data_IF_588456381605
#
_entry.id   IF_588456381605
#
_cell.length_a   1.000
_cell.length_b   1.000
_cell.length_c   1.000
_cell.angle_alpha   90.00
_cell.angle_beta   90.00
_cell.angle_gamma   90.00
#
_symmetry.space_group_name_H-M   'P 1'
#
loop_
_entity.id
_entity.type
_entity.pdbx_description
1 polymer ?
#
# COMPACT_ATOMS: atom_id res chain seq x y z
N UNK A 1 23.67 -91.30 18.79
CA UNK A 1 23.26 -90.85 17.18
C UNK A 1 21.92 -90.52 16.68
N UNK A 2 21.08 -91.33 17.52
CA UNK A 2 19.51 -91.35 17.01
C UNK A 2 19.00 -89.57 18.04
N UNK A 3 19.49 -89.29 18.27
CA UNK A 3 18.53 -87.50 18.67
C UNK A 3 18.84 -86.51 17.53
N UNK A 4 19.84 -86.45 16.94
CA UNK A 4 20.40 -85.22 16.27
C UNK A 4 19.37 -85.50 14.72
N UNK A 5 19.25 -86.82 14.28
CA UNK A 5 18.09 -87.06 13.14
C UNK A 5 16.53 -86.41 13.38
N UNK A 6 16.18 -86.61 14.64
CA UNK A 6 14.94 -85.99 15.32
C UNK A 6 14.63 -84.37 15.59
N UNK A 7 15.92 -83.75 15.82
CA UNK A 7 16.11 -82.88 15.73
C UNK A 7 15.74 -81.85 14.24
N UNK A 8 16.60 -82.59 13.08
CA UNK A 8 16.43 -82.45 11.78
C UNK A 8 15.51 -82.69 11.50
N UNK A 9 14.47 -83.60 11.99
CA UNK A 9 13.17 -84.40 11.22
C UNK A 9 12.49 -82.90 11.32
N UNK A 10 12.01 -82.13 13.05
CA UNK A 10 11.71 -81.25 13.43
C UNK A 10 11.91 -79.49 12.49
N UNK A 11 12.96 -79.60 12.71
CA UNK A 11 13.40 -78.04 11.79
C UNK A 11 12.84 -78.33 10.59
N UNK A 12 12.76 -79.54 9.66
CA UNK A 12 12.22 -79.53 8.28
C UNK A 12 10.23 -79.84 8.52
N UNK A 13 9.61 -80.39 9.74
CA UNK A 13 8.69 -79.77 9.70
C UNK A 13 8.27 -78.55 9.84
N UNK A 14 8.83 -77.88 10.81
CA UNK A 14 8.90 -76.10 10.77
C UNK A 14 8.63 -75.74 9.77
N UNK A 15 9.56 -75.83 8.58
CA UNK A 15 9.89 -75.16 7.28
C UNK A 15 8.72 -75.39 6.42
N UNK A 16 8.06 -76.67 6.35
CA UNK A 16 7.16 -77.23 5.63
C UNK A 16 5.75 -76.57 6.19
N UNK A 17 5.64 -76.48 7.63
CA UNK A 17 4.28 -75.53 7.67
C UNK A 17 4.21 -74.31 8.07
N UNK A 18 5.68 -73.61 7.76
CA UNK A 18 5.96 -72.14 7.37
C UNK A 18 5.39 -71.84 5.76
N UNK A 19 5.45 -73.22 5.06
CA UNK A 19 5.21 -72.97 4.07
C UNK A 19 4.60 -72.50 2.95
N UNK A 20 2.92 -72.84 3.56
CA UNK A 20 1.87 -73.61 3.11
C UNK A 20 0.78 -72.62 4.25
N UNK A 21 0.69 -70.91 3.95
CA UNK A 21 -0.14 -69.92 4.23
C UNK A 21 0.11 -68.61 2.78
N UNK A 22 -1.46 -68.87 2.24
CA UNK A 22 -1.80 -67.66 1.17
C UNK A 22 -0.74 -66.62 1.31
N UNK A 23 -1.50 -65.57 0.36
CA UNK A 23 -0.41 -64.81 -0.01
C UNK A 23 -0.82 -63.62 0.70
N UNK A 24 0.10 -63.05 1.22
CA UNK A 24 0.42 -61.64 2.16
C UNK A 24 -0.49 -60.51 1.28
N UNK A 25 -1.52 -60.43 2.01
CA UNK A 25 -2.27 -59.25 1.46
C UNK A 25 -1.01 -58.10 1.02
N UNK A 26 -1.42 -57.34 -0.51
CA UNK A 26 -0.90 -56.22 -0.77
C UNK A 26 -1.07 -54.99 0.61
N UNK A 27 0.06 -54.82 1.27
CA UNK A 27 0.15 -53.64 1.92
C UNK A 27 0.05 -52.84 1.34
N UNK A 28 -0.71 -52.02 0.63
CA UNK A 28 -1.30 -50.97 -0.14
C UNK A 28 0.18 -50.12 1.02
N UNK A 29 1.11 -49.69 0.31
CA UNK A 29 2.38 -48.74 0.74
C UNK A 29 1.41 -47.13 -0.22
N UNK A 30 0.79 -46.77 1.38
CA UNK A 30 0.63 -45.27 1.46
C UNK A 30 1.67 -44.90 0.77
N UNK A 31 1.33 -44.03 -0.38
CA UNK A 31 2.77 -43.24 -0.66
C UNK A 31 3.00 -42.15 0.35
N UNK A 32 4.25 -42.13 1.35
CA UNK A 32 4.29 -41.05 2.08
C UNK A 32 4.30 -39.95 1.24
N UNK A 33 3.24 -39.19 1.40
CA UNK A 33 3.23 -37.39 0.89
C UNK A 33 4.67 -37.39 0.65
N UNK A 34 5.67 -36.82 0.05
CA UNK A 34 6.41 -36.16 0.54
C UNK A 34 6.17 -34.36 1.23
N UNK A 35 6.05 -34.67 2.25
CA UNK A 35 5.42 -33.25 2.87
C UNK A 35 6.49 -32.73 2.68
N UNK A 36 6.45 -31.27 2.04
CA UNK A 36 7.23 -30.00 2.07
C UNK A 36 7.90 -29.55 3.47
N UNK A 37 8.89 -28.71 3.49
CA UNK A 37 9.72 -28.88 4.65
C UNK A 37 9.04 -27.24 5.46
N UNK A 38 7.90 -26.59 4.93
CA UNK A 38 7.46 -25.89 5.41
C UNK A 38 6.16 -26.10 6.11
N UNK A 39 5.33 -27.38 5.64
CA UNK A 39 4.48 -28.00 6.73
C UNK A 39 5.02 -28.60 7.47
N UNK A 40 4.64 -27.76 8.82
CA UNK A 40 5.34 -28.20 10.35
C UNK A 40 5.15 -29.27 10.17
N UNK A 41 6.56 -29.77 10.69
CA UNK A 41 6.51 -30.93 11.84
C UNK A 41 5.49 -31.35 12.68
N UNK A 42 4.55 -32.42 12.29
CA UNK A 42 3.81 -33.15 13.04
C UNK A 42 4.41 -33.10 14.09
N UNK A 43 3.11 -32.49 15.08
CA UNK A 43 3.91 -32.90 16.93
C UNK A 43 3.60 -34.20 17.48
N UNK A 44 3.37 -35.28 16.74
CA UNK A 44 3.67 -36.33 16.66
C UNK A 44 5.20 -36.81 16.68
N UNK A 45 5.90 -36.45 15.59
CA UNK A 45 7.23 -36.93 15.32
C UNK A 45 8.32 -36.16 16.96
N UNK A 46 7.98 -35.03 17.59
CA UNK A 46 8.54 -34.85 18.29
C UNK A 46 8.76 -35.05 19.80
N UNK A 47 7.76 -36.21 19.94
CA UNK A 47 7.96 -37.44 20.92
C UNK A 47 8.49 -38.46 20.91
N UNK A 48 8.98 -38.73 19.70
CA UNK A 48 9.01 -40.11 19.36
C UNK A 48 10.74 -40.38 19.26
N UNK A 49 11.34 -40.56 20.77
CA UNK A 49 12.63 -40.47 20.93
C UNK A 49 13.59 -42.29 20.54
N UNK A 50 13.94 -41.91 18.63
CA UNK A 50 14.77 -42.70 18.02
C UNK A 50 14.75 -41.88 16.97
N UNK A 51 16.08 -40.98 16.27
CA UNK A 51 16.37 -40.76 15.10
C UNK A 51 17.45 -42.06 14.55
N UNK A 52 17.31 -43.00 14.54
CA UNK A 52 18.26 -43.30 13.36
C UNK A 52 18.59 -42.61 12.08
N UNK A 53 19.93 -42.17 12.36
CA UNK A 53 20.31 -41.26 11.25
C UNK A 53 20.67 -42.55 10.24
N UNK A 54 19.55 -42.41 9.48
CA UNK A 54 19.74 -43.42 8.01
C UNK A 54 20.25 -42.26 7.15
N UNK A 55 21.81 -42.17 6.74
CA UNK A 55 22.40 -41.48 5.60
C UNK A 55 21.54 -41.13 4.24
N UNK A 56 20.53 -41.03 4.10
CA UNK A 56 19.88 -41.61 2.96
C UNK A 56 20.72 -39.77 1.88
N UNK A 57 21.13 -40.49 1.18
CA UNK A 57 21.48 -39.23 -0.03
C UNK A 57 20.53 -38.48 -0.87
N UNK A 58 19.91 -37.52 -0.06
CA UNK A 58 18.91 -36.32 -0.63
C UNK A 58 20.40 -35.46 -1.61
N UNK A 59 19.64 -36.21 -2.67
CA UNK A 59 20.04 -34.83 -4.10
C UNK A 59 18.85 -33.72 -3.76
N UNK A 60 19.04 -32.69 -3.19
CA UNK A 60 18.23 -31.49 -3.30
C UNK A 60 17.14 -31.33 -3.92
N UNK A 61 16.12 -32.44 -4.22
CA UNK A 61 15.45 -32.04 -5.11
C UNK A 61 14.87 -30.41 -5.00
N UNK A 62 14.67 -29.87 -6.21
CA UNK A 62 14.57 -28.33 -6.51
C UNK A 62 13.23 -27.89 -5.80
N UNK A 63 12.99 -28.13 -4.81
CA UNK A 63 11.31 -27.43 -4.64
C UNK A 63 10.94 -26.17 -5.06
N UNK A 64 9.92 -26.26 -5.95
CA UNK A 64 9.58 -24.98 -6.87
C UNK A 64 8.34 -24.68 -6.08
N UNK A 65 8.26 -23.61 -5.22
CA UNK A 65 7.23 -23.29 -4.20
C UNK A 65 5.96 -22.84 -5.22
N UNK A 66 4.89 -23.32 -5.07
CA UNK A 66 3.50 -23.73 -5.62
C UNK A 66 3.19 -21.99 -6.41
N UNK A 67 3.30 -20.97 -5.33
CA UNK A 67 2.96 -19.52 -6.23
C UNK A 67 4.32 -18.99 -6.52
N UNK A 68 5.67 -19.93 -7.07
CA UNK A 68 6.99 -18.95 -7.67
C UNK A 68 7.14 -20.00 -8.73
N UNK A 69 6.36 -19.75 -9.78
CA UNK A 69 7.48 -20.44 -11.19
C UNK A 69 8.60 -19.65 -11.54
N UNK A 70 9.85 -19.89 -11.23
CA UNK A 70 11.17 -19.02 -11.66
C UNK A 70 11.26 -18.53 -13.66
N UNK A 71 10.23 -19.84 -14.07
CA UNK A 71 10.40 -19.22 -15.11
C UNK A 71 9.34 -18.11 -15.54
N UNK A 72 8.37 -17.80 -15.42
CA UNK A 72 7.15 -16.96 -15.49
C UNK A 72 7.99 -15.71 -14.92
N UNK A 73 8.29 -15.62 -13.26
CA UNK A 73 9.08 -15.02 -12.86
C UNK A 73 10.25 -13.82 -13.62
N UNK A 74 11.32 -14.92 -14.51
CA UNK A 74 12.22 -14.58 -15.09
C UNK A 74 11.49 -13.85 -16.49
N UNK A 75 10.47 -14.52 -16.99
CA UNK A 75 10.09 -13.88 -18.11
C UNK A 75 9.44 -12.49 -17.85
N UNK A 76 8.71 -12.26 -16.50
CA UNK A 76 8.15 -10.92 -16.53
C UNK A 76 9.29 -10.14 -15.90
N UNK A 77 10.36 -10.12 -15.45
CA UNK A 77 11.54 -9.27 -16.10
C UNK A 77 12.02 -8.85 -16.70
N UNK A 78 12.17 -9.96 -17.95
CA UNK A 78 12.90 -10.28 -19.10
C UNK A 78 11.61 -9.22 -20.01
N UNK A 79 10.00 -9.10 -19.98
CA UNK A 79 9.03 -8.48 -20.34
C UNK A 79 9.40 -7.12 -19.85
N UNK A 80 9.89 -6.85 -18.97
CA UNK A 80 9.88 -5.29 -18.19
C UNK A 80 11.09 -4.81 -18.72
N UNK A 81 12.41 -5.24 -18.75
CA UNK A 81 13.65 -5.08 -19.22
C UNK A 81 13.25 -4.71 -20.47
N UNK A 82 12.60 -5.56 -21.52
CA UNK A 82 12.35 -5.46 -23.18
C UNK A 82 11.41 -4.32 -22.79
N UNK A 83 10.48 -3.77 -22.18
CA UNK A 83 9.70 -2.23 -22.24
C UNK A 83 10.45 -0.95 -21.80
N UNK A 84 11.70 -1.09 -21.13
CA UNK A 84 12.13 -0.09 -20.43
C UNK A 84 13.37 0.13 -21.44
N UNK A 85 13.43 -0.92 -22.57
CA UNK A 85 14.87 -0.73 -23.47
C UNK A 85 14.00 -0.20 -24.92
N UNK A 86 12.54 -0.52 -24.98
CA UNK A 86 11.79 0.06 -25.79
C UNK A 86 11.57 1.63 -26.01
N UNK A 87 11.15 1.77 -24.62
CA UNK A 87 11.24 3.52 -24.29
C UNK A 87 12.52 4.11 -24.30
N UNK A 88 13.83 3.52 -24.51
CA UNK A 88 15.25 3.84 -24.28
C UNK A 88 15.37 4.73 -25.84
N UNK A 89 15.31 3.32 -26.49
CA UNK A 89 15.67 3.07 -27.49
C UNK A 89 14.73 4.38 -28.35
N UNK A 90 13.26 4.63 -28.49
CA UNK A 90 12.14 5.43 -28.58
C UNK A 90 12.55 6.63 -28.40
N UNK A 91 13.11 7.01 -27.44
CA UNK A 91 13.80 8.48 -26.66
C UNK A 91 14.91 8.96 -27.33
N UNK A 92 16.27 8.14 -27.60
CA UNK A 92 17.03 8.09 -28.09
C UNK A 92 17.15 7.85 -30.07
N UNK A 93 16.41 7.56 -30.18
CA UNK A 93 15.82 7.03 -32.01
C UNK A 93 15.58 8.60 -32.26
N UNK A 94 16.36 9.28 -33.33
CA UNK A 94 15.95 10.24 -34.76
C UNK A 94 15.04 10.08 -35.52
N UNK A 95 14.83 8.48 -35.46
CA UNK A 95 13.93 7.97 -37.25
C UNK A 95 12.44 8.55 -37.17
N UNK A 96 12.42 9.19 -38.50
CA UNK A 96 11.51 10.21 -38.98
C UNK A 96 9.99 9.97 -38.24
N UNK A 97 9.26 8.60 -38.45
CA UNK A 97 8.15 8.39 -37.92
C UNK A 97 8.05 8.27 -35.95
N UNK A 98 9.08 8.88 -35.50
CA UNK A 98 8.52 8.69 -34.00
C UNK A 98 8.84 10.60 -34.13
N UNK A 99 8.55 11.08 -34.75
CA UNK A 99 8.52 12.83 -34.40
C UNK A 99 7.68 12.83 -34.20
N UNK A 100 6.12 12.32 -34.98
CA UNK A 100 4.66 12.19 -34.30
C UNK A 100 4.07 11.86 -32.91
N UNK A 101 5.47 10.67 -32.30
CA UNK A 101 5.12 10.47 -31.02
C UNK A 101 5.00 10.90 -29.96
N UNK A 102 6.51 11.79 -30.13
CA UNK A 102 7.09 13.05 -28.94
C UNK A 102 5.66 13.83 -28.75
N UNK A 103 5.07 14.60 -29.34
CA UNK A 103 3.76 15.27 -28.63
C UNK A 103 2.66 14.65 -27.92
N UNK A 104 2.60 13.62 -28.37
CA UNK A 104 1.75 12.54 -27.77
C UNK A 104 2.21 12.20 -26.50
N UNK A 105 3.68 11.97 -26.04
CA UNK A 105 4.08 11.25 -25.08
C UNK A 105 4.40 12.69 -24.01
N UNK A 106 4.74 13.71 -24.10
CA UNK A 106 5.12 15.44 -23.99
C UNK A 106 3.72 15.69 -23.09
N UNK A 107 2.78 15.40 -24.02
CA UNK A 107 1.06 15.79 -23.38
C UNK A 107 0.79 14.57 -22.45
N UNK A 108 1.54 13.31 -22.01
CA UNK A 108 0.56 12.56 -21.45
C UNK A 108 1.88 12.54 -19.76
N UNK A 109 3.16 13.21 -20.16
CA UNK A 109 3.69 13.76 -18.78
C UNK A 109 3.76 14.99 -18.50
N UNK A 110 3.07 16.22 -19.23
CA UNK A 110 1.83 17.41 -18.87
C UNK A 110 0.96 16.81 -18.33
N UNK A 111 0.55 15.86 -18.50
CA UNK A 111 -1.17 15.73 -17.85
C UNK A 111 -0.77 15.12 -16.92
N UNK A 112 -1.84 15.38 -15.65
CA UNK A 112 -1.82 15.26 -14.29
C UNK A 112 -2.35 13.81 -14.47
N UNK A 113 -1.30 12.71 -14.02
CA UNK A 113 -2.19 11.16 -13.97
C UNK A 113 -3.61 11.06 -13.08
N UNK A 114 -4.28 10.59 -14.23
CA UNK A 114 -5.79 10.70 -13.25
C UNK A 114 -5.83 9.14 -12.66
N UNK A 115 -5.47 9.23 -11.43
CA UNK A 115 -5.49 8.19 -10.13
C UNK A 115 -6.89 7.84 -9.76
N UNK A 116 -7.84 8.50 -10.08
CA UNK A 116 -9.28 8.19 -9.77
C UNK A 116 -9.91 7.29 -10.83
N UNK A 117 -9.54 7.79 -12.24
CA UNK A 117 -9.65 6.65 -13.25
C UNK A 117 -8.91 5.67 -12.94
N UNK A 118 -7.86 4.96 -13.10
CA UNK A 118 -7.21 4.24 -12.31
C UNK A 118 -7.66 2.95 -11.49
N UNK A 119 -7.87 4.39 -10.27
CA UNK A 119 -8.16 3.30 -9.15
C UNK A 119 -9.75 2.91 -9.76
N UNK A 120 -10.63 3.13 -9.89
CA UNK A 120 -12.26 2.38 -10.61
C UNK A 120 -11.72 1.35 -11.33
N UNK A 121 -11.02 1.33 -12.17
CA UNK A 121 -10.78 0.35 -12.84
C UNK A 121 -10.35 -1.12 -12.10
N UNK A 122 -9.62 -0.61 -11.41
CA UNK A 122 -8.71 -1.37 -10.35
C UNK A 122 -9.68 -2.28 -9.63
N UNK A 123 -10.48 -1.23 -8.85
CA UNK A 123 -11.30 -1.52 -8.24
C UNK A 123 -12.42 -2.38 -8.52
N UNK A 124 -12.77 -2.00 -9.93
CA UNK A 124 -14.24 -3.01 -10.69
C UNK A 124 -13.54 -4.35 -11.04
N UNK A 125 -11.90 -4.47 -11.61
CA UNK A 125 -11.21 -6.00 -12.06
C UNK A 125 -10.62 -6.44 -10.76
N UNK A 126 -10.27 -6.01 -9.58
CA UNK A 126 -9.55 -6.91 -8.77
C UNK A 126 -9.99 -6.74 -7.72
N UNK A 127 -11.42 -5.81 -7.62
CA UNK A 127 -11.85 -5.53 -6.19
C UNK A 127 -11.62 -4.40 -5.32
N UNK A 128 -11.78 -4.56 -3.90
CA UNK A 128 -10.98 -3.62 -2.90
C UNK A 128 -10.46 -4.27 -2.04
N UNK A 129 -8.98 -4.47 -2.32
CA UNK A 129 -8.55 -5.68 -1.48
C UNK A 129 -7.96 -4.78 -0.14
N UNK A 130 -8.56 -3.96 0.17
CA UNK A 130 -8.43 -3.15 1.70
C UNK A 130 -9.75 -3.26 2.26
N UNK A 131 -10.84 -3.90 2.00
CA UNK A 131 -11.98 -4.10 2.16
C UNK A 131 -12.52 -4.77 3.75
N UNK A 132 -11.39 -5.78 3.92
CA UNK A 132 -11.42 -6.44 5.02
C UNK A 132 -10.47 -5.08 6.55
N UNK A 133 -10.01 -3.82 6.35
CA UNK A 133 -9.55 -3.32 7.35
C UNK A 133 -10.54 -1.91 7.29
N UNK A 134 -11.03 -2.09 6.50
CA UNK A 134 -12.67 -0.94 6.27
C UNK A 134 -13.45 -1.46 7.09
N UNK A 135 -13.48 -1.39 8.85
CA UNK A 135 -15.23 -1.31 9.46
C UNK A 135 -16.24 -0.60 8.65
N UNK A 136 -17.00 -1.38 8.61
CA UNK A 136 -17.78 -1.35 7.83
C UNK A 136 -18.87 0.40 7.63
N UNK A 137 -18.30 1.06 6.86
CA UNK A 137 -19.22 1.77 5.86
C UNK A 137 -19.73 1.67 5.05
N UNK A 138 -20.87 1.24 4.96
CA UNK A 138 -21.65 0.76 4.01
C UNK A 138 -22.07 2.48 3.52
N UNK A 139 -21.87 3.00 2.57
CA UNK A 139 -22.83 3.80 1.97
C UNK A 139 -21.93 4.05 0.42
N UNK A 140 -21.84 3.38 -0.73
CA UNK A 140 -21.42 3.69 -2.02
C UNK A 140 -22.46 5.41 -2.34
N UNK A 141 -21.66 6.31 -1.93
CA UNK A 141 -21.82 7.89 -2.73
C UNK A 141 -20.64 7.02 -3.78
N UNK A 142 -21.13 8.08 -4.82
CA UNK A 142 -20.57 8.49 -6.26
C UNK A 142 -19.08 9.01 -5.75
N UNK A 143 -17.84 8.64 -6.20
CA UNK A 143 -16.98 9.97 -5.79
C UNK A 143 -17.39 11.36 -6.79
N UNK A 144 -18.92 11.62 -6.55
CA UNK A 144 -18.50 13.64 -6.54
C UNK A 144 -17.37 13.92 -6.38
N UNK A 145 -16.60 14.39 -6.98
CA UNK A 145 -15.57 15.80 -6.67
C UNK A 145 -16.43 16.44 -5.56
N UNK A 146 -16.20 16.15 -4.90
CA UNK A 146 -17.36 17.18 -3.53
C UNK A 146 -16.87 16.58 -2.03
N UNK A 147 -15.72 15.93 -2.03
CA UNK A 147 -15.37 15.94 0.01
C UNK A 147 -15.34 16.91 0.28
N UNK A 148 -16.50 17.94 0.41
CA UNK A 148 -17.14 19.00 1.38
C UNK A 148 -15.91 19.82 2.18
N UNK A 149 -14.99 20.43 1.47
CA UNK A 149 -13.79 21.23 1.89
C UNK A 149 -14.50 22.12 3.51
N UNK A 150 -13.48 21.73 4.56
CA UNK A 150 -14.04 22.09 5.75
C UNK A 150 -13.55 23.82 5.40
N UNK A 151 -14.19 24.70 6.25
CA UNK A 151 -13.66 25.79 5.93
C UNK A 151 -12.92 25.88 7.81
N UNK A 152 -11.52 26.26 7.09
CA UNK A 152 -10.70 26.39 8.45
C UNK A 152 -10.75 26.88 9.99
N UNK A 153 -11.99 28.11 9.66
CA UNK A 153 -12.64 28.67 10.40
C UNK A 153 -13.58 29.75 9.63
N UNK A 154 -14.86 29.72 10.23
CA UNK A 154 -15.99 30.34 10.41
C UNK A 154 -15.15 32.18 10.18
N UNK A 155 -15.96 33.28 9.35
CA UNK A 155 -14.87 34.72 9.33
C UNK A 155 -15.59 35.08 7.87
N UNK A 156 -15.20 36.72 8.18
CA UNK A 156 -15.54 37.66 7.00
C UNK A 156 -13.89 37.82 6.71
N UNK A 157 -13.55 37.60 4.89
CA UNK A 157 -12.86 38.14 4.31
C UNK A 157 -12.87 38.95 4.33
N UNK A 158 -10.97 39.65 4.86
CA UNK A 158 -11.06 41.27 4.54
C UNK A 158 -9.67 41.71 3.61
N UNK A 159 -9.66 40.54 3.07
CA UNK A 159 -8.48 40.95 1.81
C UNK A 159 -8.73 39.42 0.90
N UNK A 160 -8.70 39.99 -0.15
CA UNK A 160 -9.42 39.01 -1.01
C UNK A 160 -7.84 38.43 -1.96
N UNK A 161 -8.14 37.52 -2.62
CA UNK A 161 -7.19 37.12 -3.22
C UNK A 161 -6.87 37.94 -4.65
N UNK A 162 -7.89 38.52 -4.79
CA UNK A 162 -6.88 39.73 -6.34
C UNK A 162 -5.97 41.25 -5.99
N UNK A 163 -5.63 41.20 -4.23
CA UNK A 163 -4.79 42.23 -3.64
C UNK A 163 -3.76 41.52 -3.32
N UNK A 164 -3.38 40.03 -3.65
CA UNK A 164 -2.25 39.66 -3.33
C UNK A 164 -1.35 38.83 -4.02
N UNK A 165 -2.41 38.18 -4.81
CA UNK A 165 -2.18 36.99 -5.83
C UNK A 165 -1.90 35.93 -5.30
N UNK A 166 -1.94 35.31 -3.86
CA UNK A 166 -1.46 34.03 -3.34
C UNK A 166 -2.36 33.47 -2.37
N UNK A 167 -3.34 34.01 -1.93
CA UNK A 167 -4.53 34.08 -0.82
C UNK A 167 -5.41 34.87 -0.73
N UNK A 168 -6.46 34.52 0.90
CA UNK A 168 -7.00 35.47 1.57
C UNK A 168 -6.57 35.86 2.72
N UNK A 169 -6.81 36.67 3.70
CA UNK A 169 -7.23 37.12 5.22
C UNK A 169 -8.78 36.93 5.64
N UNK A 170 -8.77 36.54 6.64
CA UNK A 170 -10.14 36.06 7.18
C UNK A 170 -10.10 36.66 8.65
N UNK A 171 -10.88 37.57 8.59
CA UNK A 171 -10.99 38.11 10.18
C UNK A 171 -12.60 36.83 10.99
N UNK A 172 -11.77 35.83 11.96
CA UNK A 172 -12.55 35.17 12.59
C UNK A 172 -12.90 35.35 13.98
N UNK A 173 -14.02 35.16 15.17
CA UNK A 173 -13.67 35.36 16.12
C UNK A 173 -13.53 33.46 16.82
N UNK A 174 -13.48 32.57 15.78
CA UNK A 174 -12.85 31.57 16.59
C UNK A 174 -11.31 31.84 16.51
N UNK A 175 -10.35 31.10 17.72
CA UNK A 175 -9.15 30.76 18.21
C UNK A 175 -8.51 29.86 17.19
N UNK A 176 -9.20 28.46 17.06
CA UNK A 176 -8.63 27.45 16.41
C UNK A 176 -8.91 27.49 15.04
N UNK A 177 -7.91 27.20 14.55
CA UNK A 177 -7.32 26.91 12.98
C UNK A 177 -7.70 25.61 12.37
N UNK A 178 -8.79 25.54 12.29
CA UNK A 178 -8.72 23.36 11.37
C UNK A 178 -8.43 23.51 10.13
N UNK A 179 -8.18 21.80 9.84
CA UNK A 179 -7.62 21.51 8.56
C UNK A 179 -8.37 21.99 7.52
N UNK A 180 -8.65 22.42 6.49
CA UNK A 180 -9.50 22.09 5.28
C UNK A 180 -9.70 20.48 4.79
N UNK A 181 -9.05 20.29 4.65
CA UNK A 181 -8.42 18.42 4.13
C UNK A 181 -7.53 17.44 4.57
N UNK A 182 -8.01 16.64 4.78
CA UNK A 182 -6.89 15.88 5.17
C UNK A 182 -5.67 15.61 4.77
N UNK A 183 -4.77 15.45 5.09
CA UNK A 183 -2.89 15.71 4.20
C UNK A 183 -1.55 15.71 5.45
N UNK A 184 -0.52 15.74 4.76
CA UNK A 184 0.50 15.46 5.82
C UNK A 184 1.33 16.82 5.99
N UNK A 185 1.84 17.58 6.85
CA UNK A 185 2.40 18.68 7.42
C UNK A 185 3.47 18.60 6.39
N UNK A 186 4.29 19.41 5.74
CA UNK A 186 5.52 19.56 4.42
C UNK A 186 5.94 21.13 5.43
N UNK A 187 5.10 21.83 5.83
CA UNK A 187 6.49 22.94 6.05
C UNK A 187 5.84 23.56 8.02
N UNK A 188 6.40 23.88 8.84
CA UNK A 188 5.87 24.53 9.55
C UNK A 188 7.54 25.73 9.95
N UNK A 189 6.99 26.79 9.68
CA UNK A 189 7.60 27.72 9.66
C UNK A 189 7.31 29.26 9.83
N UNK A 190 8.21 30.53 10.10
CA UNK A 190 7.98 31.30 10.27
C UNK A 190 8.19 32.68 8.88
N UNK A 191 7.35 33.14 8.70
CA UNK A 191 7.53 33.92 7.11
C UNK A 191 7.38 35.00 7.24
N UNK A 192 8.04 35.89 6.73
CA UNK A 192 7.98 37.49 6.92
C UNK A 192 6.54 38.46 6.47
N UNK A 193 5.93 37.61 5.08
CA UNK A 193 4.88 37.98 4.74
C UNK A 193 3.84 37.84 5.38
N UNK A 194 3.62 35.91 5.78
CA UNK A 194 2.58 35.79 6.08
C UNK A 194 2.57 34.97 8.07
N UNK A 195 3.11 35.33 8.41
CA UNK A 195 3.72 34.77 10.02
C UNK A 195 4.35 33.66 10.26
N UNK A 196 3.86 33.06 11.54
CA UNK A 196 3.93 31.60 11.31
C UNK A 196 2.60 30.84 10.62
N UNK A 197 3.07 29.78 9.21
CA UNK A 197 2.77 29.23 8.52
C UNK A 197 3.15 27.80 8.66
N UNK A 198 1.95 27.23 8.84
CA UNK A 198 1.82 25.33 8.38
C UNK A 198 1.17 25.64 6.63
N UNK A 199 2.01 24.30 6.28
CA UNK A 199 1.83 24.03 5.14
C UNK A 199 0.90 22.36 5.12
N UNK A 200 0.02 21.88 4.80
CA UNK A 200 -0.44 20.52 4.55
C UNK A 200 -0.45 20.32 2.77
N UNK A 201 0.00 19.25 2.69
CA UNK A 201 0.21 18.28 1.44
C UNK A 201 -1.48 17.68 1.74
N UNK A 202 -1.72 17.70 0.29
CA UNK A 202 -2.96 16.70 0.23
C UNK A 202 -2.71 15.83 -0.93
N UNK A 203 -3.73 14.35 -0.47
CA UNK A 203 -4.35 13.72 -1.68
C UNK A 203 -3.42 13.72 -2.99
N UNK A 204 -4.64 14.65 -3.45
CA UNK A 204 -4.64 15.37 -4.80
C UNK A 204 -3.38 16.02 -5.24
N UNK A 205 -1.96 16.31 -4.22
CA UNK A 205 -1.26 16.98 -4.42
C UNK A 205 -1.47 18.54 -4.27
N UNK A 206 -3.01 18.79 -3.74
CA UNK A 206 -2.78 20.32 -3.89
C UNK A 206 -2.33 20.76 -2.30
N UNK A 207 -1.79 21.89 -1.96
CA UNK A 207 -1.53 22.49 -0.83
C UNK A 207 -2.45 23.41 0.26
N UNK A 208 -2.47 23.18 1.23
CA UNK A 208 -3.35 24.19 2.22
C UNK A 208 -2.28 25.01 2.87
N UNK A 209 -2.22 26.65 3.03
CA UNK A 209 -1.50 26.91 3.88
C UNK A 209 -2.26 27.56 5.09
N UNK A 210 -1.86 27.49 5.87
CA UNK A 210 -2.73 28.01 7.46
C UNK A 210 -1.51 28.97 7.75
N UNK A 211 -1.67 30.43 7.83
CA UNK A 211 -0.77 31.38 8.17
C UNK A 211 -0.96 32.31 8.99
N UNK A 212 -0.42 33.11 9.92
CA UNK A 212 -0.83 34.19 10.98
C UNK A 212 -1.11 33.58 12.31
N UNK A 213 -0.32 32.73 12.09
CA UNK A 213 -0.87 31.29 13.66
C UNK A 213 -0.23 32.29 14.52
N UNK A 214 -0.70 31.65 15.83
CA UNK A 214 0.20 32.70 17.17
C UNK A 214 0.70 31.29 17.43
N UNK A 215 0.37 29.95 17.58
CA UNK A 215 1.24 28.70 17.54
C UNK A 215 0.44 27.48 16.81
N UNK A 216 1.15 26.57 17.06
CA UNK A 216 1.05 25.52 15.84
C UNK A 216 0.87 24.25 16.58
N UNK A 217 -0.20 24.04 16.23
CA UNK A 217 -0.47 22.69 17.34
C UNK A 217 0.06 20.85 16.73
N UNK A 218 0.33 21.74 15.43
CA UNK A 218 1.21 20.18 14.56
C UNK A 218 2.30 20.19 14.03
N UNK A 219 3.37 18.91 13.95
CA UNK A 219 4.98 18.92 13.82
C UNK A 219 5.22 18.63 12.17
N UNK A 220 5.79 19.16 12.04
CA UNK A 220 6.79 18.89 10.42
C UNK A 220 6.51 16.90 10.53
N UNK A 221 5.88 16.73 9.06
CA UNK A 221 5.10 15.27 8.85
C UNK A 221 4.22 14.69 9.20
N UNK A 222 3.79 15.46 10.56
CA UNK A 222 2.30 15.01 11.09
C UNK A 222 1.42 14.39 9.89
N UNK A 223 0.50 13.85 10.02
CA UNK A 223 -0.71 13.44 9.39
C UNK A 223 -2.00 13.96 10.06
N UNK A 224 -3.02 15.22 9.56
CA UNK A 224 -4.12 15.77 10.01
C UNK A 224 -5.03 14.95 9.11
N UNK A 225 -5.96 15.00 9.98
CA UNK A 225 -7.34 14.87 9.22
C UNK A 225 -8.21 15.62 9.21
N UNK A 226 -9.24 15.95 8.65
CA UNK A 226 -10.12 16.73 8.06
C UNK A 226 -11.16 17.36 9.29
N UNK A 227 -10.93 18.64 9.35
CA UNK A 227 -11.32 19.52 10.74
C UNK A 227 -10.99 19.41 12.01
N UNK A 228 -9.30 18.61 11.74
CA UNK A 228 -8.16 18.69 12.70
C UNK A 228 -7.31 19.85 12.92
N UNK A 229 -7.28 20.38 14.70
CA UNK A 229 -6.84 21.82 14.61
C UNK A 229 -5.21 21.33 14.28
N UNK A 230 -5.13 22.73 13.37
CA UNK A 230 -3.45 22.86 12.84
C UNK A 230 -2.82 23.55 13.73
N UNK A 231 -3.71 24.99 14.47
CA UNK A 231 -2.90 26.00 14.95
C UNK A 231 -4.05 26.93 15.62
N UNK A 232 -3.46 27.99 16.39
CA UNK A 232 -4.25 29.07 16.98
C UNK A 232 -3.82 30.40 16.34
N UNK A 233 -4.61 31.19 16.50
CA UNK A 233 -4.57 32.88 16.44
C UNK A 233 -4.97 33.53 17.49
N UNK A 234 -3.89 34.43 17.47
CA UNK A 234 -4.34 35.95 18.23
C UNK A 234 -5.59 36.49 18.38
N UNK A 235 -6.41 36.87 19.56
CA UNK A 235 -7.54 37.44 19.74
C UNK A 235 -7.46 38.46 19.51
N UNK A 236 -7.79 39.81 19.74
CA UNK A 236 -8.00 41.13 19.85
C UNK A 236 -8.66 41.42 21.28
N UNK A 237 -8.93 42.97 21.53
CA UNK A 237 -9.53 43.16 22.74
C UNK A 237 -11.09 43.00 22.50
N UNK A 238 -11.39 43.09 21.12
CA UNK A 238 -12.82 42.72 20.50
C UNK A 238 -13.36 41.81 20.52
N UNK A 239 -12.13 40.41 20.88
CA UNK A 239 -12.60 38.78 20.49
C UNK A 239 -12.61 38.61 18.89
N UNK A 240 -11.96 39.30 18.35
CA UNK A 240 -11.76 39.27 16.54
C UNK A 240 -10.03 38.73 16.03
N UNK A 241 -9.84 37.64 15.52
CA UNK A 241 -8.21 37.73 14.92
C UNK A 241 -8.13 37.82 13.57
N UNK A 242 -6.96 37.53 12.77
CA UNK A 242 -6.73 37.40 11.49
C UNK A 242 -6.13 36.12 10.61
N UNK A 243 -6.28 35.32 10.32
CA UNK A 243 -5.83 34.28 9.68
C UNK A 243 -5.56 34.67 8.12
N UNK A 244 -4.51 33.95 7.89
CA UNK A 244 -3.88 33.64 6.24
C UNK A 244 -4.37 32.43 5.57
N UNK A 245 -5.08 31.98 4.71
CA UNK A 245 -5.38 30.88 4.05
C UNK A 245 -5.21 31.25 2.81
N UNK A 246 -4.64 30.13 2.23
CA UNK A 246 -4.46 29.92 0.44
C UNK A 246 -4.36 28.22 0.06
N UNK A 247 -4.92 28.13 -0.82
CA UNK A 247 -5.17 26.50 -1.51
C UNK A 247 -3.57 26.96 -2.52
N UNK A 248 -3.04 26.38 -3.25
CA UNK A 248 -1.83 25.77 -3.89
C UNK A 248 -2.21 24.67 -4.96
N UNK A 249 -2.67 24.30 -6.25
CA UNK A 249 -2.83 23.36 -6.86
C UNK A 249 -1.66 23.80 -8.01
N UNK A 250 -1.50 22.30 -8.64
CA UNK A 250 -0.34 22.54 -10.12
C UNK A 250 0.53 23.42 -10.00
N UNK A 251 1.05 24.02 -9.02
CA UNK A 251 1.80 24.95 -9.03
C UNK A 251 1.27 26.80 -8.92
N UNK A 252 0.16 26.60 -8.99
CA UNK A 252 -0.68 28.05 -9.18
C UNK A 252 -1.72 28.46 -7.69
N UNK A 253 -1.60 29.50 -7.28
CA UNK A 253 -2.47 29.54 -5.96
C UNK A 253 -4.14 29.71 -6.88
N UNK A 254 -4.86 29.31 -6.36
CA UNK A 254 -6.35 29.24 -6.19
C UNK A 254 -6.92 30.02 -5.52
N UNK A 255 -8.38 30.85 -5.92
CA UNK A 255 -8.75 31.79 -5.25
C UNK A 255 -9.88 30.94 -4.38
N UNK A 256 -9.58 30.90 -2.62
CA UNK A 256 -10.39 29.58 -1.70
C UNK A 256 -11.90 30.46 -1.76
N UNK A 257 -11.87 31.01 -2.03
CA UNK A 257 -13.82 31.95 -2.32
C UNK A 257 -14.33 31.68 -3.24
N UNK A 258 -13.48 30.64 -4.45
CA UNK A 258 -13.89 30.42 -5.64
C UNK A 258 -14.48 29.08 -5.35
N UNK A 259 -13.46 28.04 -4.19
CA UNK A 259 -14.37 26.69 -4.04
C UNK A 259 -14.67 26.63 -2.52
N UNK A 260 -14.98 27.82 -1.54
CA UNK A 260 -15.43 28.21 -0.60
C UNK A 260 -16.37 28.57 -0.04
N UNK A 261 -17.36 28.87 0.76
CA UNK A 261 -17.87 30.01 1.35
C UNK A 261 -17.25 30.28 3.20
N UNK A 262 -16.84 30.98 3.40
CA UNK A 262 -16.80 31.81 4.56
C UNK A 262 -17.95 32.30 5.24
N UNK A 263 -18.36 31.49 5.83
CA UNK A 263 -20.01 32.27 6.70
C UNK A 263 -19.54 32.33 8.36
#
# INVERSE_FOLDING_TARGET
MKRVDEYRKKIAQRRKTKQSAAPSKKTTFKKKEDIPPWVMLTEEEKHSGSSSFESSSHQPKKYQHPLFNPNAFVLKCLLSASLVLIAAISFKGQAGPFQQLKPIITQTFEQDFQFAAANRWFEKTVGNPLAFLTDKKEDQKDVQANQELAVPASGKVQESFTQNGAGVKVETSAEAIDSMKEGYVVEVKKKSDTGLTVVVQHADNSYSWYGQLKEANVALYDFVDKGEKIGQISLDDQGKGTYYFAIKQNEQFIDPIQVMTFE
#
